data_IF_529926953841
#
_entry.id   IF_529926953841
#
_cell.length_a   1.000
_cell.length_b   1.000
_cell.length_c   1.000
_cell.angle_alpha   90.00
_cell.angle_beta   90.00
_cell.angle_gamma   90.00
#
_symmetry.space_group_name_H-M   'P 1'
#
loop_
_entity.id
_entity.type
_entity.pdbx_description
1 polymer ?
#
# COMPACT_ATOMS: atom_id res chain seq x y z
N UNK A 1 11.36 23.55 8.25
CA UNK A 1 10.23 23.28 8.45
C UNK A 1 9.80 22.62 7.04
N UNK A 2 10.49 22.28 6.10
CA UNK A 2 9.82 22.10 4.80
C UNK A 2 10.77 20.12 4.70
N UNK A 3 11.32 19.99 5.63
CA UNK A 3 12.43 18.26 5.81
C UNK A 3 11.65 17.04 5.89
N UNK A 4 10.31 17.48 6.59
CA UNK A 4 9.45 16.68 7.24
C UNK A 4 8.54 16.14 6.28
N UNK A 5 8.05 17.38 5.97
CA UNK A 5 6.86 16.40 4.47
C UNK A 5 7.17 15.70 3.47
N UNK A 6 8.52 16.19 2.86
CA UNK A 6 9.34 15.58 1.86
C UNK A 6 9.77 13.70 2.52
N UNK A 7 10.12 13.97 3.72
CA UNK A 7 10.23 12.22 4.54
C UNK A 7 9.00 11.78 4.09
N UNK A 8 7.77 12.08 4.76
CA UNK A 8 6.76 11.43 4.71
C UNK A 8 5.48 10.75 3.68
N UNK A 9 5.80 11.79 2.51
CA UNK A 9 5.19 11.84 1.59
C UNK A 9 5.40 10.53 0.96
N UNK A 10 6.53 10.33 0.57
CA UNK A 10 6.60 8.58 0.13
C UNK A 10 5.32 7.59 0.64
N UNK A 11 5.71 7.73 1.89
CA UNK A 11 4.30 6.62 2.66
C UNK A 11 3.29 6.65 2.66
N UNK A 12 3.41 7.77 2.59
CA UNK A 12 1.28 8.29 2.26
C UNK A 12 0.97 8.19 0.79
N UNK A 13 1.88 8.39 -0.16
CA UNK A 13 1.74 8.17 -1.68
C UNK A 13 1.79 6.59 -1.56
N UNK A 14 2.72 6.02 -1.13
CA UNK A 14 2.71 4.43 -1.24
C UNK A 14 1.59 3.64 -0.57
N UNK A 15 0.85 4.26 0.18
CA UNK A 15 -0.30 3.73 1.19
C UNK A 15 -1.20 3.98 0.19
N UNK A 16 -1.46 5.09 -0.33
CA UNK A 16 -2.57 5.97 -1.10
C UNK A 16 -2.64 4.44 -2.18
N UNK A 17 -1.16 4.81 -3.18
CA UNK A 17 -0.93 3.60 -4.18
C UNK A 17 -1.19 2.28 -3.97
N UNK A 18 -0.86 1.69 -3.15
CA UNK A 18 -1.52 0.09 -2.16
C UNK A 18 -2.93 0.22 -2.19
N UNK A 19 -3.51 1.14 -1.62
CA UNK A 19 -4.89 1.28 -1.51
C UNK A 19 -5.73 0.85 -2.78
N UNK A 20 -5.24 1.75 -4.00
CA UNK A 20 -5.85 1.93 -5.51
C UNK A 20 -5.54 0.47 -6.04
N UNK A 21 -4.31 -0.06 -5.54
CA UNK A 21 -3.97 -0.93 -5.97
C UNK A 21 -4.61 -2.57 -5.86
N UNK A 22 -4.86 -2.42 -4.40
CA UNK A 22 -5.32 -3.73 -3.21
C UNK A 22 -6.91 -3.58 -3.80
N UNK A 23 -7.54 -2.24 -3.96
CA UNK A 23 -9.29 -2.85 -4.01
C UNK A 23 -9.10 -2.70 -5.87
N UNK A 24 -8.19 -2.70 -6.82
CA UNK A 24 -8.14 -2.95 -7.99
C UNK A 24 -8.10 -4.53 -8.33
N UNK A 25 -7.63 -4.82 -7.43
CA UNK A 25 -7.03 -6.48 -7.18
C UNK A 25 -8.57 -7.17 -6.65
N UNK A 26 -8.94 -6.56 -5.54
CA UNK A 26 -10.04 -7.15 -5.53
C UNK A 26 -11.28 -7.18 -6.15
N UNK A 27 -11.51 -6.09 -6.95
CA UNK A 27 -12.23 -5.91 -7.91
C UNK A 27 -11.92 -6.73 -9.55
N UNK A 28 -10.80 -7.01 -9.91
CA UNK A 28 -10.82 -7.73 -11.31
C UNK A 28 -10.06 -8.92 -10.63
N UNK A 29 -9.28 -9.31 -9.94
CA UNK A 29 -8.77 -10.33 -9.84
C UNK A 29 -9.69 -11.45 -8.53
N UNK A 30 -10.16 -10.81 -7.43
CA UNK A 30 -11.33 -10.86 -6.32
C UNK A 30 -12.24 -11.58 -6.76
N UNK A 31 -12.81 -13.06 -5.75
CA UNK A 31 -13.92 -13.30 -6.06
C UNK A 31 -15.01 -13.94 -7.20
N UNK A 32 -14.52 -13.33 -8.37
CA UNK A 32 -15.05 -13.95 -9.64
C UNK A 32 -14.50 -15.54 -9.91
N UNK A 33 -13.56 -16.40 -9.01
CA UNK A 33 -13.12 -17.20 -9.49
C UNK A 33 -13.43 -18.04 -8.05
N UNK A 34 -13.90 -17.73 -8.00
CA UNK A 34 -14.50 -18.53 -6.63
C UNK A 34 -13.77 -18.89 -5.91
N UNK A 35 -12.43 -18.24 -5.77
CA UNK A 35 -11.67 -18.38 -4.55
C UNK A 35 -11.03 -17.07 -4.55
N UNK A 36 -10.87 -16.61 -3.15
CA UNK A 36 -10.62 -15.33 -2.81
C UNK A 36 -9.16 -15.38 -2.53
N UNK A 37 -8.13 -15.23 -3.18
CA UNK A 37 -6.50 -15.11 -2.73
C UNK A 37 -6.08 -14.69 -1.13
N UNK A 38 -6.65 -13.05 -1.44
CA UNK A 38 -6.31 -12.10 -0.29
C UNK A 38 -7.64 -12.07 0.37
N UNK A 39 -8.90 -11.95 0.45
CA UNK A 39 -9.94 -11.54 0.83
C UNK A 39 -11.19 -11.51 0.44
N UNK A 40 -12.48 -11.84 0.57
CA UNK A 40 -13.53 -11.77 0.40
C UNK A 40 -14.28 -10.12 0.58
N UNK A 41 -13.71 -9.23 1.50
CA UNK A 41 -14.19 -8.02 2.08
C UNK A 41 -12.72 -6.85 1.23
N UNK A 42 -14.15 -6.11 0.63
CA UNK A 42 -13.02 -5.13 -0.16
C UNK A 42 -12.25 -4.68 0.69
N UNK A 43 -12.59 -4.43 2.13
CA UNK A 43 -12.38 -3.24 3.46
C UNK A 43 -10.98 -3.78 3.73
N UNK A 44 -10.79 -5.55 3.68
CA UNK A 44 -9.82 -5.95 4.12
C UNK A 44 -8.62 -6.11 2.90
N UNK A 45 -9.23 -6.81 1.91
CA UNK A 45 -8.18 -5.83 0.39
C UNK A 45 -7.31 -4.73 0.52
N UNK A 46 -8.27 -3.54 0.77
CA UNK A 46 -7.58 -2.40 0.62
C UNK A 46 -6.74 -2.03 1.92
N UNK A 47 -7.38 -2.94 2.97
CA UNK A 47 -5.89 -2.38 4.13
C UNK A 47 -5.08 -3.16 4.13
N UNK A 48 -5.05 -4.06 3.79
CA UNK A 48 -3.49 -5.20 3.31
C UNK A 48 -2.97 -4.50 2.17
N UNK A 49 -3.68 -4.15 1.18
CA UNK A 49 -2.86 -3.09 -0.37
C UNK A 49 -2.35 -1.80 0.50
N UNK A 50 -2.98 -1.07 1.47
CA UNK A 50 -2.10 -0.11 2.32
C UNK A 50 -1.03 -0.40 2.88
N UNK A 51 -0.94 -1.50 3.86
CA UNK A 51 -0.09 -2.18 4.52
C UNK A 51 1.46 -2.61 3.70
N UNK A 52 0.63 -3.20 2.96
CA UNK A 52 1.53 -3.76 1.73
C UNK A 52 2.53 -2.40 1.14
N UNK A 53 1.75 -1.49 0.58
CA UNK A 53 1.64 -0.30 -0.44
C UNK A 53 3.23 0.18 0.21
N UNK A 54 2.31 0.72 1.69
CA UNK A 54 3.34 1.56 2.66
C UNK A 54 4.80 0.68 3.48
N UNK A 55 4.54 -0.80 3.51
CA UNK A 55 6.04 -1.19 3.47
C UNK A 55 7.08 -1.25 2.73
N UNK A 56 6.30 -1.61 1.22
CA UNK A 56 7.23 -1.52 -0.16
C UNK A 56 7.53 -0.09 -0.24
N UNK A 57 6.92 0.81 -0.09
CA UNK A 57 7.46 2.49 -0.08
C UNK A 57 8.29 2.64 0.65
N UNK A 58 8.29 2.34 2.39
CA UNK A 58 9.25 2.19 3.32
C UNK A 58 10.47 1.69 3.39
N UNK A 59 10.58 0.64 2.26
CA UNK A 59 11.75 0.13 1.93
C UNK A 59 12.72 0.75 1.02
N UNK A 60 12.29 1.59 0.03
CA UNK A 60 12.60 2.42 -0.78
C UNK A 60 12.72 3.72 -0.40
N UNK A 61 12.24 4.16 0.66
CA UNK A 61 12.98 5.14 1.82
C UNK A 61 13.87 5.02 2.17
N UNK A 62 15.32 4.85 1.41
CA UNK A 62 16.62 5.21 2.03
C UNK A 62 16.57 5.34 2.98
N UNK A 63 17.85 4.45 4.14
CA UNK A 63 18.04 5.16 5.51
C UNK A 63 18.58 5.83 5.38
N UNK A 64 18.59 7.33 5.73
CA UNK A 64 19.68 8.03 5.84
C UNK A 64 20.51 7.61 7.04
N UNK A 65 21.89 7.05 6.58
CA UNK A 65 23.00 6.79 7.33
C UNK A 65 23.37 8.28 8.20
N UNK A 66 22.48 7.91 9.64
CA UNK A 66 23.26 9.28 10.45
C UNK A 66 24.65 8.76 10.29
N UNK A 67 25.37 9.19 9.49
CA UNK A 67 27.27 9.72 9.70
C UNK A 67 27.14 11.58 10.73
#
# INVERSE_FOLDING_TARGET
MITLFKKEWLLIAGGITGAIAGYLYWFFIGCNSGSCPITSSPLNSTLYGIVLGALFFSLFKKKESKK
#
